data_IF_182578117501
#
_entry.id   IF_182578117501
#
_cell.length_a   1.000
_cell.length_b   1.000
_cell.length_c   1.000
_cell.angle_alpha   90.00
_cell.angle_beta   90.00
_cell.angle_gamma   90.00
#
_symmetry.space_group_name_H-M   'P 1'
#
loop_
_entity.id
_entity.type
_entity.pdbx_description
1 polymer ?
#
# COMPACT_ATOMS: atom_id res chain seq x y z
N UNK A 1 45.06 7.84 8.71
CA UNK A 1 44.14 9.07 9.61
C UNK A 1 43.56 9.83 8.84
N UNK A 2 42.36 9.98 8.96
CA UNK A 2 41.27 10.63 7.94
C UNK A 2 40.05 11.56 9.38
N UNK A 3 40.50 12.86 9.53
CA UNK A 3 39.92 13.98 10.15
C UNK A 3 38.08 13.85 9.59
N UNK A 4 37.23 13.60 10.56
CA UNK A 4 36.08 13.41 10.14
C UNK A 4 35.78 14.91 10.71
N UNK A 5 35.27 16.14 10.40
CA UNK A 5 34.79 17.40 10.55
C UNK A 5 33.70 17.42 11.21
N UNK A 6 33.20 17.91 12.11
CA UNK A 6 31.72 18.01 12.89
C UNK A 6 31.39 19.21 12.60
N UNK A 7 29.93 19.31 11.70
CA UNK A 7 29.39 20.21 11.35
C UNK A 7 28.57 20.84 12.59
N UNK A 8 28.67 21.67 13.48
CA UNK A 8 28.09 22.45 14.87
C UNK A 8 27.02 23.36 13.96
N UNK A 9 25.85 22.71 14.04
CA UNK A 9 24.55 23.62 14.00
C UNK A 9 24.34 24.59 15.17
N UNK A 10 24.20 25.70 14.92
CA UNK A 10 23.93 26.76 15.96
C UNK A 10 22.58 26.66 16.69
N UNK A 11 22.39 26.50 17.62
CA UNK A 11 21.01 26.81 18.45
C UNK A 11 21.02 28.43 18.95
N UNK A 12 20.25 28.58 17.78
CA UNK A 12 19.97 30.33 18.34
C UNK A 12 18.89 30.43 19.52
N UNK A 13 18.90 30.12 20.69
CA UNK A 13 18.08 30.40 21.94
C UNK A 13 17.85 31.87 21.56
N UNK A 14 16.60 32.69 21.22
CA UNK A 14 16.17 34.00 21.90
C UNK A 14 15.18 33.94 23.02
N UNK A 15 15.94 34.39 24.26
CA UNK A 15 15.14 34.10 25.41
C UNK A 15 14.14 35.65 25.20
N UNK A 16 12.67 35.58 25.48
CA UNK A 16 11.91 36.77 25.72
C UNK A 16 12.12 37.17 26.90
N UNK A 17 12.12 38.85 27.41
CA UNK A 17 11.70 38.82 28.55
C UNK A 17 10.70 38.62 29.01
N UNK A 18 10.12 38.11 30.61
CA UNK A 18 9.34 38.08 31.21
C UNK A 18 8.18 39.49 31.67
N UNK A 19 7.20 39.69 31.19
CA UNK A 19 6.32 40.86 31.55
C UNK A 19 4.96 40.22 31.47
N UNK A 20 3.95 40.94 32.61
CA UNK A 20 2.98 40.36 33.67
C UNK A 20 1.79 40.95 32.74
N UNK A 21 0.60 39.44 32.60
CA UNK A 21 -0.78 39.44 31.59
C UNK A 21 -0.94 40.22 30.67
N UNK A 22 -0.85 39.03 29.55
CA UNK A 22 -1.35 38.62 28.52
C UNK A 22 -1.62 37.27 28.61
N UNK A 23 -3.33 37.25 27.27
CA UNK A 23 -4.04 35.93 27.02
C UNK A 23 -3.17 35.62 25.49
N UNK A 24 -2.02 34.65 25.61
CA UNK A 24 -0.94 34.47 24.37
C UNK A 24 -1.46 33.62 23.60
N UNK A 25 -1.68 34.13 22.02
CA UNK A 25 -1.96 33.08 20.89
C UNK A 25 -0.56 32.39 20.87
N UNK A 26 -0.82 31.10 20.96
CA UNK A 26 0.51 30.39 20.15
C UNK A 26 0.38 30.30 18.36
N UNK A 27 1.84 31.48 18.04
CA UNK A 27 1.89 31.20 16.75
C UNK A 27 2.61 29.37 16.58
N UNK A 28 1.87 28.65 15.79
CA UNK A 28 2.32 27.46 15.34
C UNK A 28 3.23 27.61 14.69
N UNK A 29 4.75 27.42 14.86
CA UNK A 29 5.73 27.35 13.78
C UNK A 29 6.13 26.44 13.19
N UNK A 30 6.00 26.31 12.00
CA UNK A 30 6.59 25.68 10.96
C UNK A 30 5.49 24.43 10.48
N UNK A 31 4.46 25.27 9.23
CA UNK A 31 4.30 23.89 8.38
C UNK A 31 5.05 24.03 6.85
N UNK A 32 6.32 23.13 7.30
CA UNK A 32 6.96 23.40 6.23
C UNK A 32 6.13 21.79 5.88
N UNK A 33 5.60 21.42 4.40
CA UNK A 33 5.59 20.59 3.86
C UNK A 33 6.33 19.30 3.98
N UNK A 34 6.41 18.18 5.23
CA UNK A 34 6.72 17.08 4.64
C UNK A 34 7.24 16.98 3.18
N UNK A 35 8.08 16.87 2.46
CA UNK A 35 8.38 16.51 1.26
C UNK A 35 7.99 14.95 1.26
N UNK A 36 7.12 14.55 0.67
CA UNK A 36 6.54 13.10 0.73
C UNK A 36 7.94 11.96 0.25
N UNK A 37 8.36 11.42 0.69
CA UNK A 37 9.07 10.50 0.46
C UNK A 37 8.69 9.83 -0.98
N UNK A 38 9.45 10.22 -2.29
CA UNK A 38 9.40 10.04 -3.55
C UNK A 38 8.60 8.33 -3.34
N UNK A 39 7.44 8.83 -3.87
CA UNK A 39 6.10 6.93 -3.93
C UNK A 39 7.19 6.22 -4.70
N UNK A 40 7.51 4.75 -4.36
CA UNK A 40 8.18 4.39 -4.87
C UNK A 40 7.10 3.42 -6.31
N UNK A 41 7.78 3.95 -7.59
CA UNK A 41 6.77 3.44 -8.61
C UNK A 41 7.66 1.77 -9.16
N UNK A 42 7.08 0.38 -8.60
CA UNK A 42 7.54 -0.35 -9.65
C UNK A 42 6.38 -0.53 -10.95
N UNK A 43 7.76 -0.83 -11.92
CA UNK A 43 6.99 -1.53 -13.04
C UNK A 43 6.13 -2.20 -13.56
N UNK A 44 4.73 -2.27 -13.87
CA UNK A 44 4.42 -3.85 -14.08
C UNK A 44 3.98 -4.05 -15.69
N UNK A 45 4.08 -5.20 -15.80
CA UNK A 45 3.91 -6.05 -17.11
C UNK A 45 2.64 -6.86 -17.15
N UNK A 46 1.98 -7.82 -18.27
CA UNK A 46 1.17 -8.37 -18.40
C UNK A 46 1.11 -9.64 -17.50
N UNK A 47 2.30 -9.90 -17.07
CA UNK A 47 2.46 -11.59 -16.61
C UNK A 47 1.92 -12.79 -17.03
N UNK A 48 1.53 -13.24 -16.42
CA UNK A 48 1.04 -15.14 -16.75
C UNK A 48 -0.27 -15.05 -15.70
N UNK A 49 -1.22 -15.83 -16.90
CA UNK A 49 -2.23 -16.61 -16.18
C UNK A 49 -2.21 -17.58 -14.66
N UNK A 50 -0.90 -18.47 -14.96
CA UNK A 50 -0.04 -19.52 -14.28
C UNK A 50 0.86 -19.79 -13.69
N UNK A 51 1.29 -20.05 -12.60
CA UNK A 51 0.70 -20.49 -11.49
C UNK A 51 -0.93 -19.46 -11.22
N UNK A 52 -1.67 -19.51 -10.26
CA UNK A 52 -2.38 -18.97 -9.60
C UNK A 52 -1.70 -18.30 -8.25
N UNK A 53 -2.25 -17.28 -7.68
CA UNK A 53 -1.47 -16.30 -6.44
C UNK A 53 -0.18 -15.90 -6.82
N UNK A 54 0.59 -15.64 -6.23
CA UNK A 54 1.78 -14.96 -6.34
C UNK A 54 2.47 -15.86 -6.47
N UNK A 55 3.97 -16.04 -7.64
CA UNK A 55 4.72 -16.82 -8.37
C UNK A 55 6.35 -15.99 -8.36
N UNK A 56 7.11 -16.52 -8.55
CA UNK A 56 8.52 -16.29 -9.06
C UNK A 56 8.10 -16.20 -10.80
N UNK A 57 8.77 -15.49 -11.39
CA UNK A 57 8.56 -15.25 -13.24
C UNK A 57 9.64 -16.55 -13.34
N UNK A 58 9.43 -17.32 -14.51
CA UNK A 58 10.73 -18.43 -14.66
C UNK A 58 11.46 -17.71 -15.70
N UNK A 59 11.74 -16.94 -16.36
CA UNK A 59 12.15 -16.09 -17.74
C UNK A 59 13.32 -15.13 -16.89
N UNK A 60 13.62 -15.37 -16.06
CA UNK A 60 14.44 -14.35 -15.22
C UNK A 60 14.45 -13.26 -14.59
N UNK A 61 12.89 -12.48 -15.61
CA UNK A 61 12.79 -11.11 -14.88
C UNK A 61 12.52 -11.19 -12.78
N UNK A 62 13.06 -9.90 -12.58
CA UNK A 62 13.21 -9.87 -11.17
C UNK A 62 12.26 -9.48 -10.80
N UNK A 63 11.03 -9.99 -10.46
CA UNK A 63 9.79 -9.66 -9.47
C UNK A 63 8.82 -10.41 -9.17
N UNK A 64 7.82 -10.18 -8.96
CA UNK A 64 6.51 -10.90 -8.56
C UNK A 64 5.34 -10.65 -9.34
N UNK A 65 4.74 -12.26 -10.16
CA UNK A 65 3.98 -12.53 -10.86
C UNK A 65 2.83 -12.55 -9.66
N UNK A 66 1.73 -12.01 -10.04
CA UNK A 66 0.37 -12.22 -9.42
C UNK A 66 -0.86 -12.83 -10.57
N UNK A 67 -1.57 -13.89 -9.87
CA UNK A 67 -2.83 -14.40 -10.58
C UNK A 67 -3.79 -14.84 -9.91
N UNK A 68 -5.10 -14.60 -10.12
CA UNK A 68 -6.22 -14.17 -9.67
C UNK A 68 -7.52 -15.00 -10.72
N UNK A 69 -8.17 -16.02 -10.26
CA UNK A 69 -9.70 -16.25 -10.83
C UNK A 69 -10.43 -15.99 -10.32
N UNK A 70 -11.16 -15.00 -11.56
CA UNK A 70 -12.38 -14.40 -11.30
C UNK A 70 -13.16 -14.36 -12.40
N UNK A 71 -13.84 -15.13 -12.88
CA UNK A 71 -14.58 -14.84 -14.19
C UNK A 71 -15.79 -14.13 -14.35
N UNK A 72 -16.38 -13.60 -13.24
CA UNK A 72 -17.50 -12.36 -13.37
C UNK A 72 -16.87 -11.47 -13.27
N UNK A 73 -16.02 -11.10 -12.76
CA UNK A 73 -15.38 -9.72 -12.46
C UNK A 73 -15.25 -8.39 -13.77
N UNK A 74 -15.53 -7.20 -14.27
CA UNK A 74 -15.27 -6.64 -15.12
C UNK A 74 -13.81 -5.69 -15.10
N UNK A 75 -13.28 -5.46 -13.49
CA UNK A 75 -11.79 -5.61 -13.15
C UNK A 75 -11.07 -5.52 -12.02
N UNK A 76 -10.14 -6.00 -12.10
CA UNK A 76 -9.48 -6.36 -10.83
C UNK A 76 -8.30 -5.89 -10.42
N UNK A 77 -7.96 -4.63 -9.57
CA UNK A 77 -6.95 -4.04 -9.13
C UNK A 77 -6.41 -5.12 -8.22
N UNK A 78 -5.11 -4.95 -8.10
CA UNK A 78 -3.92 -5.17 -7.66
C UNK A 78 -3.60 -4.52 -6.63
N UNK A 79 -3.34 -4.36 -5.39
CA UNK A 79 -3.37 -3.42 -4.43
C UNK A 79 -1.87 -3.53 -3.41
N UNK A 80 -0.58 -2.81 -3.79
CA UNK A 80 0.48 -3.15 -2.77
C UNK A 80 1.03 -2.10 -1.90
N UNK A 81 1.03 -2.59 -0.86
CA UNK A 81 1.52 -2.00 0.56
C UNK A 81 2.52 -2.03 0.49
N UNK A 82 3.89 -1.54 0.53
CA UNK A 82 5.66 -1.54 0.87
C UNK A 82 5.79 -1.21 1.56
N UNK A 83 6.97 -1.11 2.68
CA UNK A 83 7.66 -0.95 3.67
C UNK A 83 7.02 0.10 4.32
N UNK A 84 5.58 -0.29 4.79
CA UNK A 84 5.35 0.18 6.00
C UNK A 84 4.00 1.66 5.33
N UNK A 85 4.12 1.72 3.83
CA UNK A 85 3.66 2.62 3.40
C UNK A 85 1.78 2.64 3.93
N UNK A 86 1.19 4.18 4.24
CA UNK A 86 -0.08 4.12 4.66
C UNK A 86 -1.13 3.85 4.00
N UNK A 87 -0.45 4.35 2.44
CA UNK A 87 -1.81 3.73 1.03
C UNK A 87 -0.95 3.01 -0.15
N UNK A 88 -1.49 2.20 -0.54
CA UNK A 88 -1.38 0.87 -1.30
C UNK A 88 -1.21 1.20 -2.84
N UNK A 89 -0.21 1.20 -3.49
CA UNK A 89 0.47 1.57 -4.96
C UNK A 89 -0.49 0.68 -5.72
N UNK A 90 -1.90 0.83 -6.96
CA UNK A 90 -2.53 0.11 -7.66
C UNK A 90 -2.41 -0.26 -9.25
N UNK A 91 -2.37 -1.50 -9.39
CA UNK A 91 -2.24 -1.55 -10.63
C UNK A 91 -3.65 -2.36 -11.10
N UNK A 92 -3.71 -2.25 -12.08
CA UNK A 92 -4.82 -2.42 -12.62
C UNK A 92 -4.09 -4.42 -13.70
N UNK A 93 -4.99 -5.42 -13.38
CA UNK A 93 -4.77 -6.71 -13.82
C UNK A 93 -5.14 -6.80 -15.51
N UNK A 94 -4.66 -7.77 -15.89
CA UNK A 94 -5.04 -7.81 -17.70
C UNK A 94 -5.76 -9.36 -17.20
N UNK A 95 -7.14 -9.91 -18.01
CA UNK A 95 -7.66 -10.74 -17.79
C UNK A 95 -7.33 -11.67 -19.12
N UNK A 96 -7.29 -13.52 -19.07
CA UNK A 96 -6.95 -14.13 -19.73
C UNK A 96 -7.96 -15.34 -19.32
N UNK A 97 -9.10 -15.24 -19.83
CA UNK A 97 -10.07 -16.40 -19.48
C UNK A 97 -10.23 -16.51 -18.30
N UNK A 98 -11.00 -14.66 -17.63
CA UNK A 98 -10.90 -15.22 -16.37
C UNK A 98 -10.39 -15.52 -15.01
N UNK A 99 -9.10 -15.63 -15.40
CA UNK A 99 -7.48 -15.50 -14.43
C UNK A 99 -7.32 -13.69 -15.17
N UNK A 100 -7.24 -13.15 -13.77
CA UNK A 100 -6.71 -11.97 -13.79
C UNK A 100 -4.88 -11.92 -13.30
N UNK A 101 -4.16 -11.12 -14.22
CA UNK A 101 -2.73 -11.60 -13.55
C UNK A 101 -1.98 -10.25 -14.44
N UNK A 102 -0.48 -10.00 -13.45
CA UNK A 102 -0.07 -8.78 -13.56
C UNK A 102 1.41 -9.24 -13.07
N UNK A 103 2.48 -8.70 -13.66
CA UNK A 103 3.79 -9.26 -13.11
C UNK A 103 4.36 -8.16 -12.70
N UNK A 104 5.10 -7.49 -11.76
CA UNK A 104 5.09 -6.30 -11.28
C UNK A 104 6.80 -6.74 -10.40
N UNK A 105 7.61 -5.75 -11.26
CA UNK A 105 8.87 -5.74 -11.33
C UNK A 105 9.77 -4.71 -9.66
N UNK A 106 10.67 -5.54 -9.30
CA UNK A 106 11.80 -4.83 -8.59
C UNK A 106 11.27 -4.49 -6.99
N UNK A 107 9.73 -6.13 -6.95
CA UNK A 107 9.09 -5.39 -6.06
C UNK A 107 10.37 -6.10 -4.58
N UNK A 108 10.55 -5.19 -3.49
CA UNK A 108 11.38 -5.69 -2.30
C UNK A 108 11.18 -7.69 -1.72
N UNK A 109 12.26 -8.18 -1.42
CA UNK A 109 11.50 -9.47 -0.98
C UNK A 109 10.72 -9.89 0.17
N UNK A 110 10.84 -8.59 1.13
CA UNK A 110 10.19 -8.32 2.30
C UNK A 110 9.50 -7.11 2.53
N UNK A 111 8.21 -7.19 3.50
CA UNK A 111 8.15 -5.85 3.91
C UNK A 111 6.61 -5.67 2.87
N UNK A 112 5.79 -6.41 1.90
CA UNK A 112 4.94 -6.25 1.25
C UNK A 112 4.07 -6.90 1.15
N UNK A 113 2.82 -6.41 1.30
CA UNK A 113 1.60 -6.71 1.25
C UNK A 113 0.92 -6.51 -0.05
N UNK A 114 -0.07 -7.09 -0.11
CA UNK A 114 -0.91 -7.17 -0.72
C UNK A 114 -2.50 -7.38 -1.01
N UNK A 115 -3.63 -7.16 -1.19
CA UNK A 115 -4.78 -7.41 -1.65
C UNK A 115 -5.41 -7.24 -2.89
N UNK A 116 -6.38 -7.37 -3.15
CA UNK A 116 -7.45 -7.17 -4.46
C UNK A 116 -8.42 -5.97 -4.00
N UNK A 117 -8.79 -5.39 -5.24
CA UNK A 117 -9.99 -5.01 -5.23
C UNK A 117 -10.99 -5.68 -6.37
N UNK A 118 -12.37 -6.41 -6.68
CA UNK A 118 -12.51 -6.68 -7.58
C UNK A 118 -13.70 -6.07 -7.90
N UNK A 119 -14.18 -5.50 -8.96
CA UNK A 119 -15.26 -5.63 -9.32
C UNK A 119 -16.20 -6.11 -10.59
N UNK A 120 -17.70 -5.60 -10.83
CA UNK A 120 -18.36 -6.70 -11.49
C UNK A 120 -19.61 -6.08 -12.32
N UNK A 121 -20.39 -6.65 -12.88
CA UNK A 121 -21.80 -6.40 -13.14
C UNK A 121 -22.49 -6.92 -11.94
N UNK A 122 -23.70 -6.70 -12.29
CA UNK A 122 -24.70 -6.86 -11.07
C UNK A 122 -24.97 -6.76 -10.05
N UNK A 123 -25.58 -7.07 -9.04
CA UNK A 123 -26.42 -6.42 -7.27
C UNK A 123 -27.06 -7.48 -6.56
N UNK A 124 -27.46 -6.86 -5.34
CA UNK A 124 -27.80 -7.67 -4.64
C UNK A 124 -29.03 -8.46 -4.78
N UNK A 125 -30.03 -7.94 -6.08
CA UNK A 125 -31.10 -8.32 -6.75
C UNK A 125 -30.36 -9.68 -7.94
N UNK A 126 -29.15 -9.84 -7.89
CA UNK A 126 -28.61 -10.86 -9.24
C UNK A 126 -27.60 -12.17 -8.79
N UNK A 127 -27.71 -11.82 -6.76
CA UNK A 127 -27.10 -12.43 -6.35
C UNK A 127 -25.39 -12.42 -6.36
N UNK A 128 -25.15 -11.27 -6.96
CA UNK A 128 -23.10 -11.13 -7.24
C UNK A 128 -23.28 -9.82 -5.85
N UNK A 129 -22.13 -9.66 -5.58
CA UNK A 129 -21.75 -9.24 -3.88
C UNK A 129 -20.50 -8.47 -4.91
N UNK A 130 -20.31 -7.51 -5.91
CA UNK A 130 -18.87 -7.00 -6.21
C UNK A 130 -18.85 -5.65 -5.12
N UNK A 131 -17.70 -5.58 -4.17
CA UNK A 131 -17.61 -3.90 -3.63
C UNK A 131 -16.03 -3.84 -4.31
N UNK A 132 -16.24 -2.46 -4.94
CA UNK A 132 -14.97 -2.11 -5.42
C UNK A 132 -14.38 -1.43 -4.10
N UNK A 133 -14.89 -1.04 -3.09
CA UNK A 133 -14.08 -0.33 -2.21
C UNK A 133 -13.51 -1.24 -1.38
N UNK A 134 -14.24 -2.82 -0.89
CA UNK A 134 -13.49 -3.42 -0.01
C UNK A 134 -11.87 -4.06 -0.75
N UNK A 135 -11.10 -4.15 0.59
CA UNK A 135 -9.94 -5.22 0.13
C UNK A 135 -10.13 -6.37 0.21
N UNK A 136 -9.77 -7.35 -0.77
CA UNK A 136 -10.03 -9.16 -0.42
C UNK A 136 -8.75 -9.28 -0.11
N UNK A 137 -8.81 -10.48 0.41
CA UNK A 137 -7.94 -11.73 0.51
C UNK A 137 -7.91 -12.04 -0.95
N UNK A 138 -6.25 -12.65 -1.52
CA UNK A 138 -6.02 -13.90 -2.47
C UNK A 138 -6.33 -14.82 -1.86
N UNK A 139 -7.40 -15.73 -2.54
CA UNK A 139 -7.49 -17.44 -2.10
C UNK A 139 -6.70 -18.11 -2.45
N UNK A 140 -5.68 -17.66 -3.27
CA UNK A 140 -4.37 -18.89 -3.52
C UNK A 140 -3.19 -17.99 -2.56
N UNK A 141 -3.47 -16.49 -1.64
CA UNK A 141 -1.96 -16.25 -0.26
C UNK A 141 -1.07 -17.32 -0.26
N UNK A 142 0.04 -17.72 -0.04
CA UNK A 142 0.78 -18.43 0.71
C UNK A 142 0.73 -18.20 2.55
N UNK A 143 0.90 -17.13 2.09
CA UNK A 143 0.64 -16.58 4.08
C UNK A 143 -0.26 -15.20 4.03
N UNK A 144 -0.63 -15.29 5.18
CA UNK A 144 -1.74 -13.79 5.49
C UNK A 144 -0.84 -13.19 6.82
N UNK A 145 -1.36 -11.97 6.87
CA UNK A 145 -0.87 -11.04 7.51
C UNK A 145 -2.23 -10.54 8.07
N UNK A 146 -2.12 -11.52 9.22
CA UNK A 146 -3.38 -11.18 10.53
C UNK A 146 -3.40 -9.93 11.08
N UNK A 147 -4.10 -9.20 12.00
CA UNK A 147 -4.17 -8.47 13.20
C UNK A 147 -3.63 -9.27 13.91
N UNK A 148 -3.18 -8.24 14.99
CA UNK A 148 -2.34 -8.87 16.63
C UNK A 148 -3.74 -9.12 17.22
N UNK A 149 -4.99 -8.64 17.21
CA UNK A 149 -6.23 -8.35 18.29
C UNK A 149 -7.19 -8.89 17.46
N UNK A 150 -8.48 -9.24 17.90
CA UNK A 150 -9.77 -8.92 17.13
C UNK A 150 -10.28 -7.63 17.25
N UNK A 151 -10.92 -7.44 16.42
CA UNK A 151 -11.08 -6.21 16.63
C UNK A 151 -10.50 -4.57 16.37
N UNK A 152 -8.96 -4.99 16.30
CA UNK A 152 -8.22 -3.59 16.12
C UNK A 152 -8.12 -3.62 14.42
N UNK A 153 -8.18 -2.42 13.99
CA UNK A 153 -7.86 -2.12 12.51
C UNK A 153 -6.65 -3.06 11.96
N UNK A 154 -7.17 -3.31 10.74
CA UNK A 154 -5.78 -4.15 10.09
C UNK A 154 -4.75 -2.48 8.89
N UNK A 155 -3.78 -3.31 8.17
CA UNK A 155 -3.12 -2.21 7.23
C UNK A 155 -4.06 -1.83 6.31
N UNK A 156 -5.07 -2.44 5.70
CA UNK A 156 -6.23 -1.87 5.11
C UNK A 156 -7.19 -1.46 5.27
N UNK A 157 -7.15 -0.54 6.41
CA UNK A 157 -8.12 -0.01 6.96
C UNK A 157 -9.57 -0.94 7.47
N UNK A 158 -9.32 -0.82 9.17
CA UNK A 158 -11.12 -1.49 9.43
C UNK A 158 -11.84 -0.61 9.57
N UNK A 159 -12.98 -0.13 9.04
CA UNK A 159 -13.65 0.61 9.43
C UNK A 159 -14.79 -0.07 10.53
N UNK A 160 -14.66 0.87 11.99
CA UNK A 160 -15.24 0.09 12.91
C UNK A 160 -16.79 0.99 12.15
N UNK A 161 -17.60 0.45 12.08
CA UNK A 161 -19.10 0.36 12.53
C UNK A 161 -19.49 -1.25 12.09
N UNK A 162 -20.41 -2.12 13.32
CA UNK A 162 -21.37 -2.67 12.43
C UNK A 162 -22.29 -2.07 13.16
#
# INVERSE_FOLDING_TARGET
>A
MRRFSAQKFGQNLVRVPRGRHATGIFAVLDSTPATPFPVPHYPAHAGVASPLGPSIPTDGTAGVNFALYSGGATSVTLCLLVGGASEPLEYECVNDNGVWHILVESLPRSNVRYAYRVNGKGGWDTGYRWDKMAYLLDPYAPLVASRPWFGHGGAWGGAEKW
#
